data_IF_399796583061
#
_entry.id   IF_399796583061
#
_cell.length_a   1.000
_cell.length_b   1.000
_cell.length_c   1.000
_cell.angle_alpha   90.00
_cell.angle_beta   90.00
_cell.angle_gamma   90.00
#
_symmetry.space_group_name_H-M   'P 1'
#
loop_
_entity.id
_entity.type
_entity.pdbx_description
1 polymer ?
#
# COMPACT_ATOMS: atom_id res chain seq x y z
N UNK A 1 9.48 -0.86 24.82
CA UNK A 1 9.68 -0.36 23.48
C UNK A 1 8.77 0.00 22.40
N UNK A 2 8.09 1.29 22.64
CA UNK A 2 7.10 1.48 21.66
C UNK A 2 7.29 1.35 20.22
N UNK A 3 5.81 0.85 19.26
CA UNK A 3 6.56 0.65 18.11
C UNK A 3 5.64 2.51 17.70
N UNK A 4 6.21 3.20 16.87
CA UNK A 4 5.42 4.63 16.65
C UNK A 4 4.24 4.14 15.36
N UNK A 5 3.78 2.99 15.14
CA UNK A 5 2.56 2.66 13.99
C UNK A 5 1.47 1.69 15.03
N UNK A 6 0.38 2.28 14.79
CA UNK A 6 -1.04 1.59 14.93
C UNK A 6 -1.09 0.42 14.15
N UNK A 7 -1.76 -0.55 15.24
CA UNK A 7 -1.88 -2.41 14.82
C UNK A 7 -2.77 -2.49 13.87
N UNK A 8 -3.24 -1.58 12.80
CA UNK A 8 -4.55 -1.29 11.63
C UNK A 8 -3.83 -0.89 10.56
N UNK A 9 -2.88 -0.26 10.79
CA UNK A 9 -2.06 0.85 9.92
C UNK A 9 -1.60 -0.50 8.11
N UNK A 10 -1.72 0.15 6.99
CA UNK A 10 -1.78 -0.57 5.73
C UNK A 10 0.32 -0.85 6.13
N UNK A 11 1.46 -0.26 6.88
CA UNK A 11 2.28 -0.33 7.80
C UNK A 11 2.40 -1.71 8.20
N UNK A 12 2.15 -1.60 8.85
CA UNK A 12 2.20 -3.12 9.88
C UNK A 12 1.69 -4.21 9.25
N UNK A 13 0.67 -4.23 8.47
CA UNK A 13 -0.02 -5.43 7.47
C UNK A 13 1.01 -5.47 6.60
N UNK A 14 1.60 -4.42 6.13
CA UNK A 14 2.91 -5.25 5.08
C UNK A 14 4.01 -5.70 5.83
N UNK A 15 4.41 -5.04 7.00
CA UNK A 15 5.82 -5.57 8.02
C UNK A 15 4.95 -6.78 8.07
N UNK A 16 3.75 -7.61 8.57
CA UNK A 16 3.99 -8.96 8.87
C UNK A 16 4.02 -9.64 7.45
N UNK A 17 3.50 -9.15 6.48
CA UNK A 17 3.79 -9.95 5.21
C UNK A 17 5.07 -9.84 4.61
N UNK A 18 5.94 -9.40 4.80
CA UNK A 18 7.36 -8.90 4.79
C UNK A 18 8.18 -10.14 5.59
N UNK A 19 8.10 -9.89 6.49
CA UNK A 19 8.27 -11.26 7.91
C UNK A 19 7.99 -12.02 7.54
N UNK A 20 6.49 -12.49 7.00
CA UNK A 20 6.49 -13.70 6.35
C UNK A 20 6.97 -14.54 5.16
N UNK A 21 7.04 -13.41 4.59
CA UNK A 21 7.75 -13.50 2.92
C UNK A 21 9.83 -14.23 3.22
N UNK A 22 10.43 -13.09 4.29
CA UNK A 22 11.40 -13.66 4.98
C UNK A 22 11.63 -14.67 5.43
N UNK A 23 10.90 -15.63 6.43
CA UNK A 23 10.82 -16.59 7.01
C UNK A 23 10.03 -17.50 5.68
N UNK A 24 9.80 -17.68 5.05
CA UNK A 24 10.04 -18.71 3.81
C UNK A 24 11.14 -18.59 3.05
N UNK A 25 12.21 -17.87 3.27
CA UNK A 25 13.47 -17.85 2.80
C UNK A 25 14.66 -18.09 3.67
N UNK A 26 14.41 -19.07 4.76
CA UNK A 26 14.59 -19.25 6.10
C UNK A 26 15.38 -18.39 6.34
N UNK A 27 15.26 -17.19 6.57
CA UNK A 27 16.06 -15.80 7.01
C UNK A 27 15.42 -16.10 8.22
N UNK A 28 16.27 -16.33 9.18
CA UNK A 28 16.05 -16.23 10.96
C UNK A 28 15.20 -15.07 11.51
N UNK A 29 14.21 -15.19 12.37
CA UNK A 29 13.46 -14.27 13.27
C UNK A 29 15.01 -13.74 14.08
N UNK A 30 15.72 -14.62 14.77
CA UNK A 30 16.79 -14.34 15.68
C UNK A 30 18.23 -13.58 15.45
N UNK A 31 18.17 -13.36 14.36
CA UNK A 31 19.30 -12.50 13.82
C UNK A 31 18.77 -10.89 13.45
N UNK A 32 19.81 -9.74 13.71
CA UNK A 32 19.25 -8.54 13.95
C UNK A 32 19.17 -8.14 12.28
N UNK A 33 19.69 -8.82 11.35
CA UNK A 33 19.44 -8.33 9.72
C UNK A 33 18.05 -8.86 9.09
N UNK A 34 17.38 -9.75 10.19
CA UNK A 34 16.31 -10.02 9.95
C UNK A 34 15.21 -8.69 9.74
N UNK A 35 15.42 -8.22 11.30
CA UNK A 35 14.79 -6.85 11.70
C UNK A 35 15.02 -5.85 10.77
N UNK A 36 16.49 -5.60 10.34
CA UNK A 36 16.64 -4.83 9.39
C UNK A 36 16.62 -4.76 7.88
N UNK A 37 16.25 -6.04 7.26
CA UNK A 37 15.70 -6.41 5.72
C UNK A 37 14.38 -6.04 6.05
N UNK A 38 13.26 -6.52 6.76
CA UNK A 38 11.75 -5.66 7.14
C UNK A 38 11.87 -4.27 6.66
N UNK A 39 12.41 -3.92 7.90
CA UNK A 39 12.12 -2.21 7.85
C UNK A 39 13.20 -1.56 6.66
N UNK A 40 13.71 -2.34 6.01
CA UNK A 40 14.70 -1.86 4.71
C UNK A 40 13.81 -1.77 3.54
N UNK A 41 12.81 -3.69 3.51
CA UNK A 41 11.88 -3.49 2.81
C UNK A 41 10.96 -2.46 2.83
N UNK A 42 10.47 -2.58 3.88
CA UNK A 42 9.48 -1.62 4.35
C UNK A 42 9.69 0.10 3.92
N UNK A 43 10.27 0.80 4.35
CA UNK A 43 11.04 2.05 4.20
C UNK A 43 11.30 2.21 2.64
N UNK A 44 11.66 1.20 1.82
CA UNK A 44 11.99 1.71 0.26
C UNK A 44 10.37 1.04 -0.34
N UNK A 45 9.54 0.66 0.10
CA UNK A 45 8.43 0.31 -0.44
C UNK A 45 7.38 1.55 -0.01
N UNK A 46 7.78 2.26 0.82
CA UNK A 46 6.49 3.36 1.53
C UNK A 46 7.51 4.24 0.64
N UNK A 47 8.46 4.46 -0.18
CA UNK A 47 8.90 5.54 -0.88
C UNK A 47 8.15 5.52 -1.90
N UNK A 48 7.64 4.52 -2.44
CA UNK A 48 6.83 4.36 -3.62
C UNK A 48 7.63 4.02 -4.92
N UNK A 49 8.63 4.09 -4.70
CA UNK A 49 9.71 3.67 -5.96
C UNK A 49 11.37 3.26 -5.08
N UNK A 50 12.03 2.22 -5.54
CA UNK A 50 13.14 1.76 -4.80
C UNK A 50 14.29 2.54 -4.68
N UNK A 51 14.92 3.17 -3.74
CA UNK A 51 15.52 3.76 -3.76
C UNK A 51 17.51 3.47 -4.56
N UNK A 52 17.41 4.96 -4.96
CA UNK A 52 18.53 5.06 -5.70
C UNK A 52 19.71 4.41 -5.65
N UNK A 53 20.12 4.81 -4.15
CA UNK A 53 21.26 4.15 -3.36
C UNK A 53 20.76 3.52 -1.90
N UNK A 54 20.54 2.64 -1.92
CA UNK A 54 20.38 1.50 -0.89
C UNK A 54 21.59 2.11 0.56
N UNK A 55 22.89 2.28 -0.03
CA UNK A 55 23.61 2.27 0.99
C UNK A 55 23.43 3.76 1.53
N UNK A 56 23.32 4.49 0.90
CA UNK A 56 23.56 6.12 1.28
C UNK A 56 21.58 6.57 1.62
N UNK A 57 20.77 6.20 0.99
CA UNK A 57 19.31 6.77 1.68
C UNK A 57 18.80 5.88 2.46
N UNK A 58 19.09 4.82 3.00
CA UNK A 58 18.39 3.28 3.23
C UNK A 58 19.00 3.37 4.41
N UNK A 59 19.95 2.77 4.37
CA UNK A 59 20.74 2.48 5.86
C UNK A 59 21.33 3.02 7.04
N UNK A 60 21.11 4.58 6.49
CA UNK A 60 21.25 5.35 7.59
C UNK A 60 20.09 5.68 8.30
N UNK A 61 18.97 5.50 7.57
CA UNK A 61 17.73 5.49 8.30
C UNK A 61 17.34 4.04 8.98
N UNK A 62 17.89 3.17 9.17
CA UNK A 62 17.82 1.76 9.87
C UNK A 62 19.19 1.92 10.90
N UNK A 63 19.91 2.45 10.71
CA UNK A 63 20.90 2.87 11.78
C UNK A 63 20.59 3.71 12.54
N UNK A 64 19.96 4.56 12.35
CA UNK A 64 19.20 5.96 13.63
C UNK A 64 17.91 4.97 13.99
N UNK A 65 17.22 4.38 13.41
CA UNK A 65 15.92 3.56 13.93
C UNK A 65 16.54 2.62 15.11
N UNK A 66 17.76 1.85 14.89
CA UNK A 66 18.65 1.18 15.65
C UNK A 66 19.74 1.08 16.34
N UNK A 67 19.83 2.53 16.40
CA UNK A 67 20.98 2.86 17.87
C UNK A 67 22.60 2.54 16.97
N UNK A 68 22.56 2.60 16.12
CA UNK A 68 23.45 1.68 15.08
C UNK A 68 24.59 2.06 14.26
N UNK A 69 25.55 1.95 13.62
CA UNK A 69 26.75 1.88 12.77
C UNK A 69 25.75 1.50 11.17
N UNK A 70 25.70 1.78 10.53
CA UNK A 70 25.60 2.21 8.80
C UNK A 70 26.38 0.21 8.33
N UNK A 71 27.60 0.21 8.43
CA UNK A 71 28.06 -0.80 8.57
C UNK A 71 27.70 -2.37 9.35
N UNK A 72 27.16 -1.90 10.58
CA UNK A 72 26.67 -3.08 11.12
C UNK A 72 25.32 -3.34 10.62
N UNK A 73 24.46 -2.18 10.16
CA UNK A 73 23.37 -2.77 9.70
C UNK A 73 23.97 -3.77 8.03
N UNK A 74 24.62 -3.47 6.95
CA UNK A 74 25.11 -3.43 6.10
C UNK A 74 25.51 -5.53 5.66
N UNK A 75 26.36 -5.39 7.22
CA UNK A 75 26.91 -6.52 7.44
C UNK A 75 26.15 -7.55 7.87
N UNK A 76 25.08 -7.48 8.58
CA UNK A 76 23.93 -7.95 9.32
C UNK A 76 22.93 -8.59 8.37
N UNK A 77 22.43 -7.26 7.44
CA UNK A 77 21.67 -7.65 6.23
C UNK A 77 22.39 -8.77 5.76
N UNK A 78 23.63 -8.46 5.07
CA UNK A 78 24.56 -9.89 3.84
C UNK A 78 24.45 -10.96 4.44
N UNK A 79 24.99 -10.87 5.99
CA UNK A 79 25.26 -12.45 6.55
C UNK A 79 23.48 -12.90 6.86
N UNK A 80 22.92 -12.54 7.06
CA UNK A 80 21.42 -12.96 7.15
C UNK A 80 21.09 -13.61 5.88
N UNK A 81 21.25 -12.89 4.67
CA UNK A 81 21.09 -13.46 3.09
C UNK A 81 22.19 -14.82 3.06
N UNK A 82 23.52 -14.40 3.11
CA UNK A 82 24.47 -15.80 2.97
C UNK A 82 23.64 -16.84 3.71
N UNK A 83 23.58 -16.75 4.68
CA UNK A 83 23.24 -17.56 5.79
C UNK A 83 21.81 -18.72 4.73
N UNK A 84 20.69 -17.91 4.70
CA UNK A 84 19.66 -18.29 3.61
C UNK A 84 20.06 -19.14 2.64
N UNK A 85 20.95 -18.39 1.88
CA UNK A 85 21.33 -18.91 0.62
C UNK A 85 22.46 -20.41 0.81
N UNK A 86 22.98 -20.68 1.73
CA UNK A 86 23.39 -21.89 1.84
C UNK A 86 22.66 -22.78 2.82
N UNK A 87 21.39 -22.78 3.58
CA UNK A 87 20.41 -23.33 3.80
C UNK A 87 19.22 -23.51 3.04
N UNK A 88 19.91 -23.10 1.42
CA UNK A 88 19.01 -23.02 0.65
C UNK A 88 16.96 -22.64 0.60
N UNK A 89 16.96 -21.51 1.11
CA UNK A 89 15.99 -20.24 1.27
C UNK A 89 15.75 -20.43 -0.20
N UNK A 90 16.61 -19.89 -0.93
CA UNK A 90 16.32 -18.97 -2.28
C UNK A 90 15.89 -20.43 -2.99
N UNK A 91 15.93 -21.49 -3.08
CA UNK A 91 15.38 -22.17 -3.81
C UNK A 91 13.96 -22.06 -3.75
N UNK A 92 13.02 -21.31 -3.12
CA UNK A 92 11.82 -20.72 -3.31
C UNK A 92 11.71 -19.46 -3.53
N UNK A 93 12.78 -18.81 -4.14
CA UNK A 93 12.84 -17.52 -3.98
C UNK A 93 11.75 -17.04 -4.96
N UNK A 94 11.77 -17.64 -6.35
CA UNK A 94 11.18 -16.85 -7.39
C UNK A 94 9.50 -17.19 -7.42
N UNK A 95 9.28 -18.60 -6.51
CA UNK A 95 7.84 -18.28 -6.22
C UNK A 95 7.45 -17.60 -4.72
N UNK A 96 8.34 -17.58 -3.75
CA UNK A 96 8.13 -16.32 -2.91
C UNK A 96 7.88 -14.56 -3.77
N UNK A 97 8.19 -14.06 -4.61
CA UNK A 97 8.47 -12.85 -5.54
C UNK A 97 7.12 -12.76 -6.16
N UNK A 98 7.21 -14.12 -6.98
CA UNK A 98 5.92 -14.39 -7.78
C UNK A 98 6.47 -13.75 -9.81
N UNK A 99 7.94 -13.88 -9.27
CA UNK A 99 8.53 -13.30 -10.63
C UNK A 99 9.85 -14.41 -10.77
N UNK A 100 10.53 -14.50 -11.95
CA UNK A 100 11.69 -14.48 -12.05
C UNK A 100 12.78 -14.03 -11.96
N UNK A 101 13.42 -13.87 -10.95
CA UNK A 101 14.38 -12.87 -10.22
C UNK A 101 15.87 -13.39 -9.65
N UNK A 102 15.83 -14.77 -10.00
CA UNK A 102 17.26 -15.42 -10.10
C UNK A 102 17.31 -16.47 -11.04
N UNK A 103 18.09 -17.02 -11.81
CA UNK A 103 18.88 -17.89 -12.33
C UNK A 103 19.34 -18.91 -11.26
N UNK A 104 19.12 -20.34 -11.50
CA UNK A 104 19.94 -21.10 -11.10
C UNK A 104 20.54 -21.46 -10.23
N UNK A 105 21.43 -21.29 -9.10
CA UNK A 105 22.55 -21.65 -8.59
C UNK A 105 23.31 -19.73 -8.38
N UNK A 106 22.52 -18.82 -9.08
CA UNK A 106 22.92 -17.92 -8.76
C UNK A 106 22.61 -16.62 -7.30
N UNK A 107 24.11 -16.31 -6.68
CA UNK A 107 23.53 -15.70 -5.16
C UNK A 107 22.95 -14.16 -5.57
N UNK A 108 21.94 -13.64 -4.75
CA UNK A 108 21.41 -11.98 -4.62
C UNK A 108 22.78 -11.11 -4.28
N UNK A 109 22.55 -10.02 -4.84
CA UNK A 109 23.40 -9.12 -4.20
C UNK A 109 21.85 -8.51 -3.52
N UNK A 110 22.48 -7.66 -2.10
CA UNK A 110 21.84 -7.04 -1.41
C UNK A 110 20.94 -6.23 -1.54
N UNK A 111 21.36 -5.39 -2.54
CA UNK A 111 20.75 -4.39 -2.91
C UNK A 111 19.40 -4.86 -3.95
N UNK A 112 20.00 -5.39 -4.93
CA UNK A 112 19.05 -6.23 -5.88
C UNK A 112 17.53 -7.02 -4.88
N UNK A 113 18.18 -7.78 -4.17
CA UNK A 113 17.23 -8.36 -3.04
C UNK A 113 16.74 -7.09 -2.47
N UNK A 114 16.89 -6.48 -1.60
CA UNK A 114 16.05 -5.26 -1.08
C UNK A 114 15.01 -4.12 -2.69
N UNK A 115 15.42 -3.93 -3.60
CA UNK A 115 14.71 -3.30 -4.70
C UNK A 115 13.90 -4.50 -5.16
N UNK A 116 13.77 -5.68 -5.36
CA UNK A 116 12.71 -5.98 -6.15
C UNK A 116 11.50 -6.69 -5.19
N UNK A 117 12.09 -6.82 -3.66
CA UNK A 117 11.10 -6.89 -2.92
C UNK A 117 10.43 -5.72 -2.28
N UNK A 118 10.93 -4.15 -2.31
CA UNK A 118 10.50 -3.20 -2.28
C UNK A 118 9.17 -2.85 -3.48
N UNK A 119 9.53 -3.20 -4.91
CA UNK A 119 8.61 -3.21 -5.67
C UNK A 119 7.43 -4.06 -5.35
N UNK A 120 7.99 -5.23 -5.45
CA UNK A 120 7.21 -6.46 -5.03
C UNK A 120 5.83 -5.85 -3.98
N UNK A 121 6.12 -5.21 -2.74
CA UNK A 121 5.52 -4.18 -1.49
C UNK A 121 4.89 -3.13 -2.43
N UNK A 122 5.23 -2.35 -3.31
CA UNK A 122 4.64 -1.19 -3.87
C UNK A 122 3.76 -1.46 -4.97
N UNK A 123 3.77 -2.35 -5.84
CA UNK A 123 2.51 -3.18 -6.42
C UNK A 123 1.31 -3.85 -5.88
N UNK A 124 1.85 -3.91 -4.56
CA UNK A 124 1.22 -4.62 -3.92
C UNK A 124 -0.15 -3.36 -2.60
N UNK A 125 0.79 -2.64 -2.49
CA UNK A 125 0.55 -1.34 -1.74
C UNK A 125 -0.24 -0.59 -2.16
N UNK A 126 -0.48 -0.54 -3.95
CA UNK A 126 -1.07 0.50 -5.12
C UNK A 126 -2.09 -0.10 -4.84
N UNK A 127 -2.14 -1.49 -5.55
CA UNK A 127 -3.53 -2.29 -5.41
C UNK A 127 -4.30 -2.11 -4.10
N UNK A 128 -4.16 -1.94 -3.36
CA UNK A 128 -4.60 -2.45 -1.74
C UNK A 128 -5.24 -0.72 -1.68
N UNK A 129 -4.58 0.46 -2.07
CA UNK A 129 -4.82 1.50 -2.37
C UNK A 129 -5.93 2.41 -3.20
N UNK A 130 -6.07 1.39 -4.75
CA UNK A 130 -6.62 1.69 -5.26
C UNK A 130 -8.20 0.86 -5.11
N UNK A 131 -8.28 -0.59 -4.32
CA UNK A 131 -9.53 -1.39 -4.33
C UNK A 131 -10.35 -0.52 -2.96
N UNK A 132 -9.13 0.09 -1.82
CA UNK A 132 -10.14 1.36 -0.81
C UNK A 132 -10.57 2.83 -1.15
N UNK A 133 -10.03 3.02 -2.34
CA UNK A 133 -10.14 4.38 -3.33
C UNK A 133 -11.91 4.00 -4.33
N UNK A 134 -11.96 2.54 -4.88
CA UNK A 134 -13.08 1.81 -5.55
C UNK A 134 -14.58 2.10 -4.16
N UNK A 135 -13.92 1.33 -3.16
CA UNK A 135 -14.94 0.70 -2.26
C UNK A 135 -15.58 2.29 -1.48
N UNK A 136 -14.73 3.33 -1.41
CA UNK A 136 -15.07 4.68 -1.06
C UNK A 136 -16.11 5.27 -2.53
N UNK A 137 -15.70 5.60 -3.20
CA UNK A 137 -16.79 5.82 -4.45
C UNK A 137 -18.06 5.16 -4.67
N UNK A 138 -17.88 4.00 -4.25
CA UNK A 138 -19.30 2.80 -4.66
C UNK A 138 -20.19 3.51 -3.13
N UNK A 139 -19.74 3.74 -2.18
CA UNK A 139 -20.22 3.91 -0.78
C UNK A 139 -20.71 5.72 -0.78
N UNK A 140 -20.00 6.83 -1.85
CA UNK A 140 -20.38 8.02 -1.94
C UNK A 140 -21.39 8.01 -3.05
N UNK A 141 -21.54 7.06 -3.54
CA UNK A 141 -22.26 6.86 -5.23
C UNK A 141 -23.73 6.39 -4.48
N UNK A 142 -23.60 5.74 -3.42
CA UNK A 142 -25.23 4.99 -2.57
C UNK A 142 -25.67 5.90 -1.84
N UNK A 143 -24.93 6.68 -0.97
CA UNK A 143 -24.75 7.74 -0.06
C UNK A 143 -25.90 8.93 -1.13
N UNK A 144 -25.17 9.48 -2.62
CA UNK A 144 -26.04 10.49 -3.48
C UNK A 144 -27.51 9.80 -3.86
N UNK A 145 -27.56 8.69 -4.57
CA UNK A 145 -28.65 8.41 -5.06
C UNK A 145 -30.07 7.98 -3.67
N UNK A 146 -29.37 7.91 -2.39
CA UNK A 146 -30.80 7.72 -1.08
C UNK A 146 -31.13 9.57 -0.51
N UNK A 147 -29.94 10.18 -1.64
CA UNK A 147 -30.33 12.00 -1.31
C UNK A 147 -31.13 12.66 -2.19
N UNK A 148 -31.23 12.13 -3.35
CA UNK A 148 -31.73 12.14 -4.56
C UNK A 148 -33.02 11.56 -4.61
N UNK A 149 -33.48 10.70 -3.99
CA UNK A 149 -34.73 9.99 -4.00
C UNK A 149 -35.64 10.20 -2.18
N UNK A 150 -35.15 11.58 -2.02
CA UNK A 150 -35.68 12.44 -0.87
C UNK A 150 -36.55 14.05 -1.44
N UNK A 151 -36.21 14.04 -3.03
CA UNK A 151 -36.71 14.86 -3.83
C UNK A 151 -37.93 15.39 -4.77
N UNK A 152 -38.16 13.86 -4.98
CA UNK A 152 -38.94 13.46 -5.79
C UNK A 152 -40.04 12.71 -5.33
N UNK A 153 -41.46 14.14 -4.71
CA UNK A 153 -42.71 13.33 -4.50
C UNK A 153 -43.58 13.55 -6.04
N UNK A 154 -44.20 12.58 -7.27
CA UNK A 154 -44.39 13.03 -7.74
C UNK A 154 -46.15 12.83 -8.05
N UNK A 155 -46.77 13.84 -6.98
CA UNK A 155 -48.08 13.67 -6.98
C UNK A 155 -47.99 16.05 -6.58
N UNK A 156 -47.41 16.70 -7.41
CA UNK A 156 -47.77 17.88 -6.85
C UNK A 156 -47.46 19.47 -8.52
N UNK A 157 -47.76 18.96 -9.76
CA UNK A 157 -47.70 19.97 -10.70
C UNK A 157 -48.69 19.91 -11.77
N UNK A 158 -49.75 19.24 -11.97
CA UNK A 158 -50.52 18.93 -12.83
C UNK A 158 -51.73 19.36 -12.77
N UNK A 159 -52.05 20.26 -11.39
CA UNK A 159 -53.17 20.88 -11.21
C UNK A 159 -52.98 22.83 -11.67
N UNK A 160 -52.19 23.13 -11.73
CA UNK A 160 -52.00 24.14 -11.12
C UNK A 160 -51.36 25.51 -12.56
N UNK A 161 -51.36 24.73 -13.74
CA UNK A 161 -50.87 25.92 -14.88
C UNK A 161 -52.14 25.73 -15.90
N UNK A 162 -53.01 25.38 -15.68
CA UNK A 162 -54.66 25.07 -16.73
C UNK A 162 -56.00 25.47 -16.32
N UNK A 163 -55.63 26.08 -15.12
CA UNK A 163 -57.14 27.04 -14.83
C UNK A 163 -56.84 28.53 -14.13
N UNK A 164 -56.30 29.35 -14.61
CA UNK A 164 -57.06 31.07 -14.72
C UNK A 164 -55.42 31.79 -15.94
N UNK A 165 -56.04 32.85 -16.50
CA UNK A 165 -57.92 33.10 -16.39
C UNK A 165 -57.71 33.42 -17.65
N UNK A 166 -59.51 32.87 -18.54
CA UNK A 166 -59.96 33.67 -19.36
C UNK A 166 -61.02 34.60 -18.46
N UNK A 167 -61.03 35.60 -19.47
CA UNK A 167 -61.81 37.32 -19.38
C UNK A 167 -61.06 38.22 -18.29
N UNK A 168 -60.66 38.80 -18.86
CA UNK A 168 -60.65 40.39 -18.74
C UNK A 168 -61.22 41.02 -20.46
N UNK A 169 -62.67 41.13 -20.00
CA UNK A 169 -63.42 41.77 -20.83
C UNK A 169 -64.24 42.85 -20.59
N UNK A 170 -64.64 44.25 -21.25
CA UNK A 170 -65.50 45.06 -20.28
C UNK A 170 -64.81 46.27 -18.79
N UNK A 171 -64.84 47.40 -18.96
CA UNK A 171 -65.87 48.59 -19.52
C UNK A 171 -64.52 49.98 -18.99
N UNK A 172 -65.42 50.91 -19.28
CA UNK A 172 -65.99 51.48 -20.91
C UNK A 172 -65.08 53.12 -21.03
N UNK A 173 -65.83 53.67 -22.56
CA UNK A 173 -65.63 54.74 -23.05
C UNK A 173 -64.71 55.71 -21.89
N UNK A 174 -63.92 56.80 -23.21
CA UNK A 174 -64.54 58.19 -23.44
C UNK A 174 -63.68 58.73 -24.76
#
# INVERSE_FOLDING_TARGET
MFSPYTSDSLEMQCLGRIASDLRKLNISPNCRGYLYLCHAILLAALSGKPPRSIKAELFPKIANLYETKVENVERSCRHALDTSYYQGGFKVLNKVLGCQYLFPYEKPSLTNFISTFAEKYIIKMNKIKLDQAAKKNEKTKKGLSLKSNKLFSPALNFFSLLKRNISICHDISL
#
